data_IF_470708228537
#
_entry.id   IF_470708228537
#
_cell.length_a   1.000
_cell.length_b   1.000
_cell.length_c   1.000
_cell.angle_alpha   90.00
_cell.angle_beta   90.00
_cell.angle_gamma   90.00
#
_symmetry.space_group_name_H-M   'P 1'
#
loop_
_entity.id
_entity.type
_entity.pdbx_description
1 polymer ?
#
# COMPACT_ATOMS: atom_id res chain seq x y z
N UNK A 1 66.77 15.53 -2.68
CA UNK A 1 65.99 15.48 -2.87
C UNK A 1 65.44 14.81 -4.46
N UNK A 2 65.28 13.79 -4.10
CA UNK A 2 65.08 12.73 -5.51
C UNK A 2 64.09 12.87 -6.02
N UNK A 3 64.39 13.73 -7.73
CA UNK A 3 62.71 13.63 -8.13
C UNK A 3 62.39 12.33 -8.66
N UNK A 4 61.43 11.59 -8.13
CA UNK A 4 60.41 10.50 -8.79
C UNK A 4 60.38 10.84 -10.71
N UNK A 5 60.33 9.91 -11.18
CA UNK A 5 60.11 9.99 -12.79
C UNK A 5 58.68 9.98 -13.21
N UNK A 6 58.81 10.98 -13.86
CA UNK A 6 57.55 11.43 -14.36
C UNK A 6 56.50 9.56 -14.66
N UNK A 7 57.06 8.80 -15.31
CA UNK A 7 56.31 7.36 -15.31
C UNK A 7 55.88 6.89 -14.05
N UNK A 8 56.15 6.82 -12.63
CA UNK A 8 55.90 6.43 -11.58
C UNK A 8 54.54 7.66 -10.91
N UNK A 9 54.76 8.61 -11.60
CA UNK A 9 53.70 9.72 -11.23
C UNK A 9 52.48 9.73 -11.91
N UNK A 10 52.35 9.00 -13.07
CA UNK A 10 51.13 8.70 -14.07
C UNK A 10 50.96 7.39 -13.62
N UNK A 11 51.55 6.48 -13.45
CA UNK A 11 51.07 5.09 -12.83
C UNK A 11 50.54 5.31 -11.34
N UNK A 12 50.99 5.54 -10.28
CA UNK A 12 50.19 6.44 -9.31
C UNK A 12 48.76 7.00 -9.49
N UNK A 13 48.66 8.15 -10.18
CA UNK A 13 47.37 8.57 -10.53
C UNK A 13 46.43 7.52 -11.45
N UNK A 14 46.74 6.87 -12.39
CA UNK A 14 45.88 5.59 -13.59
C UNK A 14 45.58 4.34 -12.39
N UNK A 15 46.68 4.02 -11.18
CA UNK A 15 45.95 3.13 -10.26
C UNK A 15 45.19 3.60 -9.15
N UNK A 16 45.42 5.36 -8.97
CA UNK A 16 44.23 5.94 -7.69
C UNK A 16 42.94 6.18 -8.71
N UNK A 17 42.98 6.48 -10.04
CA UNK A 17 41.88 6.56 -10.91
C UNK A 17 40.91 5.17 -11.07
N UNK A 18 41.48 4.38 -10.84
CA UNK A 18 41.54 2.57 -10.96
C UNK A 18 40.99 2.26 -9.84
N UNK A 19 41.61 2.56 -8.20
CA UNK A 19 41.14 2.44 -7.32
C UNK A 19 40.04 2.97 -6.98
N UNK A 20 39.72 4.24 -7.14
CA UNK A 20 38.88 5.11 -7.22
C UNK A 20 37.34 4.77 -8.58
N UNK A 21 37.61 3.28 -9.01
CA UNK A 21 37.47 3.09 -10.16
C UNK A 21 36.11 3.59 -10.78
N UNK A 22 35.78 4.44 -11.60
CA UNK A 22 34.72 5.64 -12.52
C UNK A 22 33.23 5.17 -11.13
N UNK A 23 33.67 5.71 -10.28
CA UNK A 23 32.26 6.04 -9.44
C UNK A 23 31.83 7.06 -10.56
N UNK A 24 30.95 6.24 -11.64
CA UNK A 24 30.89 6.79 -12.37
C UNK A 24 29.09 7.36 -11.42
N UNK A 25 28.94 8.49 -10.54
CA UNK A 25 28.03 8.83 -10.01
C UNK A 25 26.63 8.38 -10.10
N UNK A 26 25.86 7.28 -9.26
CA UNK A 26 24.51 6.91 -9.73
C UNK A 26 23.96 8.04 -9.30
N UNK A 27 23.02 8.83 -10.02
CA UNK A 27 22.07 9.62 -9.81
C UNK A 27 20.16 8.68 -9.00
N UNK A 28 20.30 9.10 -8.33
CA UNK A 28 18.50 8.34 -8.28
C UNK A 28 17.69 9.01 -8.53
N UNK A 29 16.84 8.87 -9.77
CA UNK A 29 15.96 9.46 -10.47
C UNK A 29 14.86 9.25 -9.93
N UNK A 30 14.22 7.96 -9.38
CA UNK A 30 13.09 7.67 -9.08
C UNK A 30 13.46 6.26 -8.16
N UNK A 31 12.42 5.93 -7.24
CA UNK A 31 12.19 4.97 -6.32
C UNK A 31 10.85 4.66 -6.64
N UNK A 32 10.55 3.51 -6.72
CA UNK A 32 8.99 2.24 -6.95
C UNK A 32 9.26 1.52 -5.64
N UNK A 33 8.32 1.57 -4.89
CA UNK A 33 8.15 0.69 -4.13
C UNK A 33 6.79 -0.26 -4.30
N UNK A 34 6.78 -1.58 -4.76
CA UNK A 34 5.89 -2.79 -4.70
C UNK A 34 5.70 -3.00 -3.19
N UNK A 35 4.74 -3.04 -2.59
CA UNK A 35 4.32 -3.80 -1.12
C UNK A 35 3.28 -4.49 -1.27
N UNK A 36 3.29 -5.59 -0.45
CA UNK A 36 1.59 -6.71 -0.28
C UNK A 36 1.52 -5.66 0.96
N UNK A 37 0.23 -5.52 2.07
CA UNK A 37 -0.20 -5.23 3.23
C UNK A 37 1.18 -6.24 4.09
N UNK A 38 1.05 -5.57 5.23
CA UNK A 38 1.72 -5.91 6.92
C UNK A 38 0.50 -6.97 7.29
N UNK A 39 1.00 -7.61 8.21
CA UNK A 39 0.31 -8.34 8.79
C UNK A 39 -1.62 -8.21 9.00
N UNK A 40 -2.45 -8.87 8.51
CA UNK A 40 -3.43 -8.71 8.58
C UNK A 40 -4.27 -9.90 9.27
N UNK A 41 -5.29 -9.54 10.19
CA UNK A 41 -6.21 -10.57 10.65
C UNK A 41 -6.77 -11.42 9.41
N UNK A 42 -7.36 -12.46 10.07
CA UNK A 42 -8.09 -13.08 9.17
C UNK A 42 -9.53 -12.76 8.35
N UNK A 43 -9.94 -13.09 7.54
CA UNK A 43 -11.53 -12.26 6.95
C UNK A 43 -12.54 -12.69 8.36
N UNK A 44 -13.50 -11.67 8.15
CA UNK A 44 -14.65 -11.50 9.22
C UNK A 44 -15.45 -12.97 9.17
N UNK A 45 -15.36 -13.69 7.62
CA UNK A 45 -16.16 -14.99 7.67
C UNK A 45 -15.35 -16.05 7.70
N UNK A 46 -14.12 -15.45 8.22
CA UNK A 46 -13.78 -17.08 8.47
C UNK A 46 -14.46 -18.21 9.74
N UNK A 47 -14.56 -19.23 10.14
CA UNK A 47 -14.98 -19.56 11.55
C UNK A 47 -14.11 -19.45 12.39
N UNK A 48 -14.33 -19.34 13.27
CA UNK A 48 -13.35 -19.29 14.53
C UNK A 48 -12.31 -18.35 14.37
N UNK A 49 -12.45 -17.06 13.55
CA UNK A 49 -11.67 -16.35 13.61
C UNK A 49 -11.21 -15.49 14.75
N UNK A 50 -12.05 -15.45 15.73
CA UNK A 50 -11.19 -14.85 17.31
C UNK A 50 -10.23 -15.83 17.95
N UNK A 51 -10.98 -17.09 17.62
CA UNK A 51 -9.52 -18.16 18.00
C UNK A 51 -8.60 -18.07 17.34
N UNK A 52 -8.56 -18.20 15.98
CA UNK A 52 -7.36 -17.25 15.17
C UNK A 52 -6.33 -16.35 15.56
N UNK A 53 -7.01 -15.31 15.76
CA UNK A 53 -6.84 -13.69 15.80
C UNK A 53 -5.52 -14.04 17.64
N UNK A 54 -6.64 -14.65 18.59
CA UNK A 54 -6.09 -14.96 20.07
C UNK A 54 -6.25 -16.64 20.34
N UNK A 55 -5.52 -17.64 19.98
CA UNK A 55 -5.52 -18.63 20.32
C UNK A 55 -5.22 -19.16 21.58
N UNK A 56 -4.95 -17.61 22.58
CA UNK A 56 -4.82 -18.14 23.98
C UNK A 56 -5.40 -17.36 24.50
N UNK A 57 -6.37 -16.45 23.99
CA UNK A 57 -7.55 -15.36 24.42
C UNK A 57 -6.70 -14.52 25.18
N UNK A 58 -5.19 -13.89 24.90
CA UNK A 58 -4.43 -12.43 25.13
C UNK A 58 -4.42 -11.36 24.43
N UNK A 59 -5.09 -11.89 22.82
CA UNK A 59 -4.82 -11.12 22.03
C UNK A 59 -5.93 -10.68 21.67
N UNK A 60 -6.49 -10.03 20.46
CA UNK A 60 -7.78 -9.66 19.02
C UNK A 60 -7.25 -9.44 17.99
N UNK A 61 -8.34 -9.78 17.17
CA UNK A 61 -7.78 -9.29 15.54
C UNK A 61 -7.23 -8.04 15.72
N UNK A 62 -7.80 -6.88 16.34
CA UNK A 62 -7.49 -5.78 15.94
C UNK A 62 -5.23 -5.32 16.41
N UNK A 63 -4.81 -6.06 17.53
CA UNK A 63 -3.65 -6.06 17.51
C UNK A 63 -3.01 -6.80 16.62
N UNK A 64 -3.27 -7.54 16.11
CA UNK A 64 -2.55 -8.37 14.64
C UNK A 64 -2.76 -7.15 13.65
N UNK A 65 -4.06 -6.51 13.32
CA UNK A 65 -4.04 -5.42 12.40
C UNK A 65 -3.10 -3.73 12.97
N UNK A 66 -2.71 -3.63 14.00
CA UNK A 66 -1.88 -2.89 14.63
C UNK A 66 -0.60 -3.01 14.41
N UNK A 67 -0.17 -4.62 14.86
CA UNK A 67 0.98 -4.79 14.35
C UNK A 67 1.33 -4.52 12.89
N UNK A 68 0.61 -5.05 11.62
CA UNK A 68 0.60 -5.04 10.70
C UNK A 68 0.58 -3.56 10.30
N UNK A 69 0.11 -2.54 10.77
CA UNK A 69 0.49 -0.74 10.81
C UNK A 69 2.14 -1.02 10.99
N UNK A 70 2.52 -1.43 11.94
CA UNK A 70 3.80 -1.25 13.06
C UNK A 70 4.79 -1.53 11.91
N UNK A 71 4.52 -2.97 11.13
CA UNK A 71 5.86 -3.37 10.50
C UNK A 71 5.99 -2.61 8.65
N UNK A 72 4.50 -2.00 8.41
CA UNK A 72 4.96 -0.99 7.57
C UNK A 72 4.91 0.41 7.77
N UNK A 73 5.32 1.09 9.05
CA UNK A 73 5.91 2.14 9.25
C UNK A 73 7.60 1.58 9.54
N UNK A 74 7.65 0.67 9.50
CA UNK A 74 9.08 0.53 10.44
C UNK A 74 9.91 0.09 8.76
N UNK A 75 9.15 -0.83 7.65
CA UNK A 75 9.36 -0.73 6.45
C UNK A 75 9.86 0.73 5.98
N UNK A 76 8.85 1.64 5.48
CA UNK A 76 9.14 3.18 5.35
C UNK A 76 10.05 3.90 6.24
N UNK A 77 10.52 3.73 7.15
CA UNK A 77 11.82 4.21 7.78
C UNK A 77 13.28 3.67 7.63
N UNK A 78 13.06 2.36 7.12
CA UNK A 78 13.93 1.35 6.37
C UNK A 78 14.11 1.92 5.23
N UNK A 79 13.83 2.55 4.07
CA UNK A 79 13.46 3.33 3.26
C UNK A 79 14.40 4.19 2.81
N UNK A 80 13.15 4.64 3.90
CA UNK A 80 14.31 6.35 3.76
C UNK A 80 15.68 6.64 4.68
N UNK A 81 15.44 6.18 5.50
CA UNK A 81 17.19 5.15 6.20
C UNK A 81 18.29 4.95 5.06
N UNK A 82 17.32 3.74 4.04
CA UNK A 82 18.51 3.19 3.05
C UNK A 82 19.05 4.22 1.85
N UNK A 83 17.94 5.20 1.58
CA UNK A 83 18.16 6.21 0.24
C UNK A 83 18.68 7.41 0.85
N UNK A 84 18.29 7.86 2.11
CA UNK A 84 18.92 9.05 2.53
C UNK A 84 20.25 8.77 2.92
N UNK A 85 20.45 7.71 3.30
CA UNK A 85 22.44 7.63 3.80
C UNK A 85 23.26 6.16 2.94
N UNK A 86 22.67 6.46 1.80
CA UNK A 86 23.42 5.74 0.69
C UNK A 86 24.65 6.63 0.18
N UNK A 87 25.99 6.51 0.59
CA UNK A 87 27.05 6.98 0.20
C UNK A 87 27.18 6.96 -1.36
N UNK A 88 26.70 6.08 -2.29
CA UNK A 88 27.04 5.57 -3.67
C UNK A 88 26.48 6.49 -3.82
N UNK A 89 25.40 7.03 -4.00
CA UNK A 89 24.17 7.96 -4.72
C UNK A 89 24.59 8.88 -4.43
N UNK A 90 24.60 9.80 -5.15
CA UNK A 90 24.45 11.30 -5.22
C UNK A 90 23.22 12.22 -5.52
N UNK A 91 23.13 13.22 -3.89
CA UNK A 91 21.97 13.79 -3.54
C UNK A 91 21.19 12.96 -3.26
N UNK A 92 20.54 11.84 -3.09
CA UNK A 92 19.70 10.93 -2.28
C UNK A 92 19.63 11.32 -1.10
N UNK A 93 20.03 12.23 -0.31
CA UNK A 93 19.94 12.53 0.95
C UNK A 93 18.79 13.21 1.21
N UNK A 94 18.40 14.00 0.19
CA UNK A 94 16.84 15.32 0.50
C UNK A 94 16.17 14.03 -0.50
N UNK A 95 15.67 13.32 -0.92
CA UNK A 95 14.85 12.52 -1.35
C UNK A 95 13.20 12.38 -0.77
N UNK A 96 13.48 12.02 0.62
CA UNK A 96 12.61 11.96 1.65
C UNK A 96 12.28 12.99 2.65
N UNK A 97 12.81 14.14 2.47
CA UNK A 97 12.58 15.41 3.48
C UNK A 97 10.86 15.98 3.82
N UNK A 98 11.05 16.38 4.98
CA UNK A 98 10.14 16.23 5.08
C UNK A 98 9.56 18.05 4.13
N UNK A 99 8.65 18.41 4.46
CA UNK A 99 7.45 17.66 4.33
C UNK A 99 6.87 16.62 3.12
N UNK A 100 5.60 15.97 3.42
CA UNK A 100 5.39 15.22 2.34
C UNK A 100 4.91 16.28 1.08
N UNK A 101 5.46 15.95 -0.51
CA UNK A 101 4.60 16.77 -1.20
C UNK A 101 3.95 15.57 -1.73
N UNK A 102 2.62 15.89 -2.38
CA UNK A 102 1.60 15.26 -3.06
C UNK A 102 1.93 15.05 -4.40
N UNK A 103 2.68 16.01 -4.68
CA UNK A 103 3.11 16.19 -6.56
C UNK A 103 4.26 15.64 -6.61
N UNK A 104 5.16 14.73 -5.89
CA UNK A 104 6.69 14.59 -6.13
C UNK A 104 6.05 12.33 -5.57
N UNK A 105 4.97 13.07 -4.78
CA UNK A 105 5.10 10.83 -4.55
C UNK A 105 3.93 10.61 -4.82
N UNK A 106 3.79 9.86 -5.85
CA UNK A 106 2.57 9.10 -6.62
C UNK A 106 2.31 7.92 -6.01
N UNK A 107 1.36 7.66 -4.84
CA UNK A 107 1.02 6.65 -4.58
C UNK A 107 -0.77 5.55 -4.93
N UNK A 108 -0.53 4.14 -5.60
CA UNK A 108 -1.76 3.48 -6.20
C UNK A 108 -1.56 2.54 -5.09
N UNK A 109 -3.07 1.98 -4.58
CA UNK A 109 -3.49 1.04 -4.46
C UNK A 109 -4.97 0.41 -4.45
N UNK A 110 -5.09 -1.12 -4.02
CA UNK A 110 -5.90 -1.54 -4.56
C UNK A 110 -7.10 -0.68 -3.37
N UNK A 111 -8.53 -1.15 -4.18
CA UNK A 111 -9.58 -0.64 -3.18
C UNK A 111 -9.90 -1.11 -1.70
N UNK A 112 -8.83 -1.65 -1.01
CA UNK A 112 -8.95 -2.95 0.03
C UNK A 112 -8.48 -2.07 1.41
N UNK A 113 -8.92 -1.83 2.78
CA UNK A 113 -8.92 -1.00 3.78
C UNK A 113 -7.71 -1.30 4.38
N UNK A 114 -7.07 -2.50 3.99
CA UNK A 114 -5.69 -3.47 4.73
C UNK A 114 -4.47 -2.92 4.20
N UNK A 115 -5.12 -2.97 2.15
CA UNK A 115 -3.54 -2.38 1.90
C UNK A 115 -3.56 -0.89 1.65
N UNK A 116 -4.92 -0.05 2.03
CA UNK A 116 -4.80 1.06 2.03
C UNK A 116 -4.19 1.75 3.24
N UNK A 117 -4.47 0.84 4.08
CA UNK A 117 -4.13 1.48 5.60
C UNK A 117 -2.39 0.89 5.53
N UNK A 118 -1.88 -0.17 4.88
CA UNK A 118 -0.44 -0.88 4.83
C UNK A 118 0.24 0.46 4.04
N UNK A 119 -0.35 0.86 3.15
CA UNK A 119 -0.08 2.55 2.08
C UNK A 119 0.18 3.28 3.01
N UNK A 120 -0.76 3.87 3.55
CA UNK A 120 -0.39 4.91 4.60
C UNK A 120 0.34 4.79 5.43
N UNK A 121 0.32 3.61 6.24
CA UNK A 121 1.06 3.49 7.23
C UNK A 121 3.11 3.29 6.66
N UNK A 122 2.89 2.89 5.66
CA UNK A 122 4.68 2.81 5.00
C UNK A 122 4.87 4.28 4.62
N UNK A 123 3.80 5.13 4.13
CA UNK A 123 4.16 6.50 3.93
C UNK A 123 4.88 7.49 5.46
N UNK A 124 4.03 7.13 6.11
CA UNK A 124 4.00 7.37 7.30
C UNK A 124 5.08 7.50 8.42
N UNK A 125 5.74 5.99 7.75
CA UNK A 125 7.06 5.54 7.98
C UNK A 125 8.29 6.80 7.42
N UNK A 126 8.38 6.30 6.24
CA UNK A 126 9.17 7.21 5.28
C UNK A 126 9.01 8.30 5.57
N UNK A 127 7.50 9.71 5.86
CA UNK A 127 7.82 11.33 6.06
C UNK A 127 7.75 11.06 7.61
N UNK A 128 8.35 10.31 8.22
CA UNK A 128 8.07 10.57 10.09
C UNK A 128 8.64 11.65 10.52
N UNK A 129 7.79 12.28 11.81
CA UNK A 129 8.09 13.93 11.88
C UNK A 129 7.39 15.28 11.87
N UNK A 130 6.26 14.83 10.71
CA UNK A 130 4.82 15.82 10.67
C UNK A 130 4.13 15.57 12.09
N UNK A 131 3.62 16.85 12.24
CA UNK A 131 2.61 17.12 13.26
C UNK A 131 1.50 17.00 12.18
N UNK A 132 0.63 15.69 12.65
CA UNK A 132 -0.62 15.71 11.89
C UNK A 132 -1.03 16.31 10.81
N UNK A 133 -0.33 16.94 9.81
CA UNK A 133 -0.90 17.68 8.67
C UNK A 133 -1.58 17.08 7.04
N UNK A 134 0.24 16.04 7.04
CA UNK A 134 -0.04 15.35 5.59
C UNK A 134 -0.69 13.68 6.06
N UNK A 135 -2.35 13.29 5.43
CA UNK A 135 -2.55 12.32 5.36
C UNK A 135 -2.04 11.85 4.40
N UNK A 136 -1.20 10.98 3.56
CA UNK A 136 -0.98 11.01 2.27
C UNK A 136 -1.99 10.50 1.70
N UNK A 137 -2.24 11.09 0.20
CA UNK A 137 -3.16 10.82 -0.42
C UNK A 137 -2.79 9.60 -1.45
N UNK A 138 -3.41 8.06 -0.94
CA UNK A 138 -3.87 6.87 -1.90
C UNK A 138 -4.55 6.73 -3.44
N UNK A 139 -4.35 6.40 -3.89
CA UNK A 139 -5.32 6.74 -5.11
C UNK A 139 -5.57 5.28 -5.02
N UNK A 140 -6.85 4.91 -4.87
CA UNK A 140 -7.58 3.37 -5.18
C UNK A 140 -8.61 3.77 -6.71
N UNK A 141 -8.37 2.37 -7.30
CA UNK A 141 -9.33 2.26 -8.22
C UNK A 141 -10.34 1.43 -7.85
N UNK A 142 -11.23 1.48 -8.60
CA UNK A 142 -12.36 0.39 -8.23
C UNK A 142 -11.69 -0.74 -9.10
N UNK A 143 -12.00 -1.85 -8.66
CA UNK A 143 -11.79 -3.72 -8.74
C UNK A 143 -11.81 -4.09 -10.33
N UNK A 144 -12.92 -3.63 -11.27
CA UNK A 144 -13.31 -3.73 -12.28
C UNK A 144 -11.85 -2.82 -13.00
N UNK A 145 -11.53 -1.84 -12.72
CA UNK A 145 -10.21 -1.05 -13.21
C UNK A 145 -8.69 -1.20 -12.91
N UNK A 146 -8.79 -1.90 -12.05
CA UNK A 146 -7.85 -2.31 -11.35
C UNK A 146 -6.88 -2.92 -11.88
N UNK A 147 -5.65 -2.53 -12.68
CA UNK A 147 -4.95 -3.45 -13.80
C UNK A 147 -3.61 -3.75 -12.98
N UNK A 148 -3.65 -3.24 -11.63
CA UNK A 148 -2.08 -3.74 -10.85
C UNK A 148 -2.26 -5.48 -10.80
N UNK A 149 -2.92 -6.11 -10.22
CA UNK A 149 -3.15 -7.54 -9.49
C UNK A 149 -4.47 -8.11 -10.84
N UNK A 150 -5.07 -7.39 -11.67
CA UNK A 150 -6.21 -7.81 -12.58
C UNK A 150 -5.68 -8.77 -13.13
N UNK A 151 -5.80 -10.42 -12.78
CA UNK A 151 -5.38 -11.91 -13.95
C UNK A 151 -7.13 -11.53 -15.04
N UNK A 152 -7.98 -10.87 -14.91
CA UNK A 152 -8.83 -10.67 -15.67
C UNK A 152 -8.09 -9.73 -16.81
N UNK A 153 -7.29 -8.54 -16.58
CA UNK A 153 -6.29 -8.50 -18.23
C UNK A 153 -6.05 -9.44 -19.11
N UNK A 154 -6.20 -11.13 -18.91
CA UNK A 154 -6.32 -12.00 -19.64
C UNK A 154 -7.66 -12.52 -19.79
N UNK A 155 -8.17 -12.56 -20.94
CA UNK A 155 -9.00 -12.87 -21.62
C UNK A 155 -9.60 -14.42 -21.04
N UNK A 156 -8.66 -15.62 -20.43
CA UNK A 156 -8.58 -16.62 -20.54
C UNK A 156 -9.15 -16.82 -19.13
N UNK A 157 -9.11 -16.17 -18.84
CA UNK A 157 -9.19 -16.31 -16.72
C UNK A 157 -10.21 -15.33 -16.72
N UNK A 158 -10.87 -14.92 -17.05
CA UNK A 158 -11.99 -13.82 -16.94
C UNK A 158 -13.34 -15.07 -17.69
N UNK A 159 -13.44 -15.84 -18.45
CA UNK A 159 -14.61 -16.64 -18.72
C UNK A 159 -14.71 -17.78 -18.01
N UNK A 160 -13.55 -18.50 -17.02
CA UNK A 160 -14.02 -19.29 -16.31
C UNK A 160 -13.94 -18.61 -14.80
N UNK A 161 -14.13 -17.10 -14.57
CA UNK A 161 -14.59 -17.14 -13.21
C UNK A 161 -16.34 -16.48 -13.05
N UNK A 162 -16.59 -15.56 -14.17
CA UNK A 162 -17.63 -15.65 -14.70
C UNK A 162 -18.71 -16.78 -14.63
N UNK A 163 -18.42 -17.51 -14.92
CA UNK A 163 -20.17 -18.49 -14.97
C UNK A 163 -20.57 -19.08 -13.65
N UNK A 164 -19.18 -18.75 -12.11
CA UNK A 164 -19.60 -18.75 -11.06
C UNK A 164 -20.12 -17.48 -10.03
N UNK A 165 -19.30 -16.36 -10.58
CA UNK A 165 -19.53 -15.29 -10.10
C UNK A 165 -20.88 -14.77 -10.39
N UNK A 166 -21.87 -14.60 -11.29
CA UNK A 166 -22.66 -14.52 -11.41
C UNK A 166 -23.65 -15.01 -10.62
N UNK A 167 -23.62 -16.49 -10.42
CA UNK A 167 -24.27 -16.97 -9.65
C UNK A 167 -24.45 -16.43 -8.05
N UNK A 168 -23.07 -16.73 -7.61
CA UNK A 168 -22.94 -15.93 -6.17
C UNK A 168 -23.64 -14.64 -5.86
N UNK A 169 -22.84 -13.67 -7.18
CA UNK A 169 -23.59 -12.28 -6.91
C UNK A 169 -24.88 -12.22 -6.70
N UNK A 170 -25.45 -13.05 -7.81
CA UNK A 170 -27.21 -12.81 -7.36
C UNK A 170 -27.19 -13.12 -6.17
N UNK A 171 -26.95 -14.38 -5.59
CA UNK A 171 -27.19 -14.97 -4.17
C UNK A 171 -26.99 -13.67 -2.90
N UNK A 172 -25.84 -13.13 -3.05
CA UNK A 172 -25.52 -12.07 -2.31
C UNK A 172 -26.42 -10.62 -2.44
N UNK A 173 -26.55 -10.53 -3.91
CA UNK A 173 -27.48 -9.24 -3.84
C UNK A 173 -28.82 -9.54 -3.30
N UNK A 174 -29.73 -10.58 -3.84
CA UNK A 174 -30.97 -11.23 -2.98
C UNK A 174 -30.68 -10.65 -1.39
N UNK A 175 -29.66 -11.23 -0.76
CA UNK A 175 -29.86 -11.17 0.41
C UNK A 175 -29.51 -9.66 1.06
N UNK A 176 -28.60 -8.95 0.27
CA UNK A 176 -28.93 -7.38 0.37
C UNK A 176 -29.89 -6.85 0.47
N UNK A 177 -30.47 -7.56 -0.88
CA UNK A 177 -31.58 -6.46 -0.90
C UNK A 177 -33.17 -6.76 0.15
N UNK A 178 -33.09 -7.53 0.61
CA UNK A 178 -34.02 -8.17 1.68
C UNK A 178 -33.49 -7.69 3.10
N UNK A 179 -32.06 -7.44 3.46
CA UNK A 179 -31.85 -6.63 4.53
C UNK A 179 -31.57 -5.20 4.07
N UNK A 180 -31.70 -4.55 3.30
CA UNK A 180 -31.77 -2.93 2.98
C UNK A 180 -32.89 -2.37 1.85
N UNK A 181 -33.60 -2.94 2.32
CA UNK A 181 -34.99 -3.22 1.05
C UNK A 181 -34.93 -1.50 0.51
N UNK A 182 -34.25 -0.74 0.93
CA UNK A 182 -34.36 0.92 0.30
C UNK A 182 -32.87 0.82 -0.11
N UNK A 183 -33.19 0.85 -1.32
CA UNK A 183 -31.64 0.80 -1.98
C UNK A 183 -30.55 2.09 -1.72
N UNK A 184 -31.28 3.55 -1.43
CA UNK A 184 -30.71 5.00 -1.72
C UNK A 184 -29.80 5.01 0.05
N UNK A 185 -30.69 4.19 0.81
CA UNK A 185 -29.87 3.76 2.31
C UNK A 185 -28.35 3.46 1.80
N UNK A 186 -27.63 2.65 1.34
CA UNK A 186 -26.56 2.00 0.92
C UNK A 186 -25.46 3.23 0.35
N UNK A 187 -26.77 3.76 -0.61
CA UNK A 187 -25.64 4.79 -1.58
C UNK A 187 -25.36 6.01 -0.32
N UNK A 188 -26.62 6.57 0.66
CA UNK A 188 -26.21 7.66 1.70
C UNK A 188 -25.17 7.42 2.20
N UNK A 189 -24.97 5.81 2.90
CA UNK A 189 -23.99 5.46 3.85
C UNK A 189 -22.45 5.60 2.93
N UNK A 190 -22.40 5.33 1.76
CA UNK A 190 -21.25 4.86 0.46
C UNK A 190 -21.10 6.22 0.44
N UNK A 191 -21.52 7.67 0.42
CA UNK A 191 -21.38 9.02 -0.17
C UNK A 191 -20.65 9.32 0.98
N UNK A 192 -20.74 8.96 2.74
CA UNK A 192 -19.99 9.58 3.41
C UNK A 192 -18.60 8.86 3.72
N UNK A 193 -18.20 7.88 2.87
CA UNK A 193 -17.02 7.36 3.02
C UNK A 193 -16.62 7.91 1.54
N UNK A 194 -17.17 8.72 0.64
CA UNK A 194 -16.47 8.81 -0.94
C UNK A 194 -16.62 7.79 -1.97
N UNK A 195 -17.91 6.68 -1.71
CA UNK A 195 -18.18 5.54 -2.13
C UNK A 195 -19.43 5.77 -3.06
N UNK A 196 -19.83 7.25 -2.75
CA UNK A 196 -21.24 6.79 -3.37
C UNK A 196 -21.84 6.45 -4.75
N UNK A 197 -20.71 7.65 -5.69
CA UNK A 197 -20.70 6.79 -7.05
C UNK A 197 -20.59 5.16 -7.48
N UNK A 198 -19.75 4.45 -6.84
CA UNK A 198 -19.51 3.27 -7.25
C UNK A 198 -20.65 2.52 -6.01
N UNK A 199 -21.30 2.95 -5.26
CA UNK A 199 -22.38 2.52 -4.42
C UNK A 199 -23.73 2.92 -5.46
N UNK A 200 -23.99 3.31 -6.70
CA UNK A 200 -25.28 4.13 -7.20
C UNK A 200 -26.25 2.98 -7.64
N UNK A 201 -25.16 1.91 -8.49
CA UNK A 201 -26.01 0.86 -8.80
C UNK A 201 -27.03 -0.15 -8.38
N UNK A 202 -27.80 -0.90 -8.24
CA UNK A 202 -28.24 -1.72 -7.54
C UNK A 202 -27.54 -3.19 -7.63
N UNK A 203 -26.95 -3.63 -9.21
CA UNK A 203 -26.41 -4.43 -8.94
C UNK A 203 -24.58 -4.52 -8.27
N UNK A 204 -24.34 -3.56 -7.40
CA UNK A 204 -23.47 -3.02 -7.16
C UNK A 204 -23.35 -3.01 -5.30
N UNK A 205 -24.41 -3.38 -5.02
CA UNK A 205 -24.98 -2.93 -3.71
C UNK A 205 -24.24 -4.12 -2.40
N UNK A 206 -24.32 -5.50 -3.14
CA UNK A 206 -23.62 -6.26 -2.12
C UNK A 206 -21.84 -6.40 -2.12
N UNK A 207 -21.27 -5.40 -3.00
CA UNK A 207 -20.21 -5.29 -2.91
C UNK A 207 -20.25 -3.90 -2.25
N UNK A 208 -21.06 -2.67 -1.96
CA UNK A 208 -21.19 -1.79 -1.40
C UNK A 208 -20.93 -1.94 0.70
N UNK A 209 -22.35 -3.55 0.43
CA UNK A 209 -22.83 -3.35 1.77
C UNK A 209 -21.00 -4.07 2.32
N UNK A 210 -20.77 -5.46 1.63
CA UNK A 210 -19.25 -5.73 2.10
C UNK A 210 -18.32 -4.99 2.41
N UNK A 211 -18.39 -4.01 1.57
CA UNK A 211 -16.89 -2.73 1.60
C UNK A 211 -17.11 -1.77 2.94
N UNK A 212 -18.54 -1.48 2.83
CA UNK A 212 -19.03 -0.24 4.12
C UNK A 212 -18.45 -1.05 5.55
N UNK A 213 -18.94 -2.46 5.19
CA UNK A 213 -18.98 -3.76 6.86
C UNK A 213 -17.32 -3.46 7.15
N UNK A 214 -16.50 -3.45 5.99
CA UNK A 214 -14.78 -3.97 5.58
C UNK A 214 -14.67 -2.70 6.38
N UNK A 215 -14.90 -1.52 6.63
CA UNK A 215 -14.37 0.17 6.44
C UNK A 215 -14.77 0.51 8.15
N UNK A 216 -16.07 -0.11 8.57
CA UNK A 216 -16.53 -0.06 9.68
C UNK A 216 -15.85 -1.28 10.93
N UNK A 217 -15.94 -2.34 10.39
CA UNK A 217 -14.73 -2.67 11.34
C UNK A 217 -13.70 -2.83 11.45
N UNK A 218 -13.37 -1.94 10.54
CA UNK A 218 -11.74 -1.59 10.56
C UNK A 218 -11.51 -0.28 11.40
N UNK A 219 -12.19 0.27 11.27
CA UNK A 219 -12.19 1.64 12.25
C UNK A 219 -12.46 1.47 13.39
N UNK A 220 -13.52 0.68 13.79
CA UNK A 220 -13.88 0.05 14.90
C UNK A 220 -12.42 -0.90 15.41
N UNK A 221 -11.90 -1.33 14.71
CA UNK A 221 -10.64 -1.76 15.31
C UNK A 221 -9.39 -1.00 15.71
N UNK A 222 -9.60 0.15 15.57
CA UNK A 222 -8.78 1.10 15.47
C UNK A 222 -8.48 2.18 16.93
N UNK A 223 -9.88 1.75 17.51
CA UNK A 223 -10.10 2.82 18.56
C UNK A 223 -9.95 4.13 18.23
#
# INVERSE_FOLDING_TARGET
MERRPPTVVCCIALLLLGATGANCLYVLELVQVAHRSGVAPPPATVPGREKLCSPDSKSNCSAIANHGVLQMREVGAYIKNLYSRDADVNESSGWFDAPYDPTAVRTRAFADPSVLRAAAALLAGVYAGQDDLAVPAVLSAPPDDDMLLSVRALPSFALTNESRAADIGAAMAKAVSEQFPDAAVIRRMAEEVGLGEACADAGSHAWCCHRLQSLTTTYAAVG
#
